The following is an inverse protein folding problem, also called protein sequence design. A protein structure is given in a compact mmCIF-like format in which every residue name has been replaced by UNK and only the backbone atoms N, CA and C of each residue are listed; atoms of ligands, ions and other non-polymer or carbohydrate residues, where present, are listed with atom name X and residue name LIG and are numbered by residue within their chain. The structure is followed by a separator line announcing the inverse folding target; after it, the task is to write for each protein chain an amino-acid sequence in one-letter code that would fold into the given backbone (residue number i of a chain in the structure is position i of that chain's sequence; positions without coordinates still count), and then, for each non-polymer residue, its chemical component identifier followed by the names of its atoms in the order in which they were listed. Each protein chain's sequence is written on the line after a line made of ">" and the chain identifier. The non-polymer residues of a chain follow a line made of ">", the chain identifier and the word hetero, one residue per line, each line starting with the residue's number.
data_IF_295597138671
#
_entry.id   IF_295597138671
#
_cell.length_a   1.000
_cell.length_b   1.000
_cell.length_c   1.000
_cell.angle_alpha   90.00
_cell.angle_beta   90.00
_cell.angle_gamma   90.00
#
_symmetry.space_group_name_H-M   'P 1'
#
loop_
_entity.id
_entity.type
_entity.pdbx_description
1 polymer ?
#
# COMPACT_ATOMS: atom_id res chain seq x y z
N UNK A 1 -17.33 3.32 11.25
CA UNK A 1 -16.72 4.56 11.75
C UNK A 1 -15.55 4.47 11.38
N UNK A 2 -15.42 5.59 11.53
CA UNK A 2 -14.53 6.62 11.06
C UNK A 2 -12.73 6.35 12.20
N UNK A 3 -11.63 5.47 10.99
CA UNK A 3 -10.40 4.75 12.10
C UNK A 3 -10.04 6.21 12.26
N UNK A 4 -9.14 6.09 12.93
CA UNK A 4 -8.18 6.93 13.27
C UNK A 4 -6.59 6.63 13.05
N UNK A 5 -6.26 7.26 12.43
CA UNK A 5 -4.97 7.30 11.66
C UNK A 5 -3.78 7.29 12.97
N UNK A 6 -3.12 6.14 13.20
CA UNK A 6 -2.06 6.12 13.90
C UNK A 6 -0.87 6.84 13.94
N UNK A 7 -0.84 6.32 12.26
CA UNK A 7 0.68 6.98 11.91
C UNK A 7 0.83 6.63 10.33
N UNK A 8 0.99 7.76 9.95
CA UNK A 8 1.60 7.69 8.70
C UNK A 8 3.03 7.77 8.35
N UNK A 9 3.55 7.36 7.27
CA UNK A 9 4.81 7.44 6.58
C UNK A 9 4.54 8.07 5.17
N UNK A 10 5.41 8.88 4.62
CA UNK A 10 5.13 9.44 3.14
C UNK A 10 6.46 9.27 2.71
N UNK A 11 6.77 8.45 1.18
CA UNK A 11 8.22 8.13 0.74
C UNK A 11 7.26 8.67 -0.44
N UNK A 12 8.76 9.26 -1.18
CA UNK A 12 8.62 10.23 -2.38
C UNK A 12 9.27 9.36 -3.69
N UNK A 13 8.60 8.24 -4.15
CA UNK A 13 9.18 7.90 -5.86
C UNK A 13 9.03 8.92 -6.50
N UNK A 14 9.91 8.48 -7.41
CA UNK A 14 9.91 8.92 -9.24
C UNK A 14 8.63 9.42 -9.71
N UNK A 15 7.88 8.04 -9.64
CA UNK A 15 6.87 8.22 -10.34
C UNK A 15 5.53 7.86 -9.77
N UNK A 16 5.62 7.62 -8.71
CA UNK A 16 4.39 7.32 -7.35
C UNK A 16 5.40 8.20 -6.16
N UNK A 17 4.20 8.70 -5.22
CA UNK A 17 3.99 8.76 -3.80
C UNK A 17 3.37 7.41 -2.89
N UNK A 18 4.13 7.18 -2.26
CA UNK A 18 4.17 5.96 -0.88
C UNK A 18 3.31 6.72 0.37
N UNK A 19 2.26 5.75 0.83
CA UNK A 19 1.90 5.96 1.90
C UNK A 19 2.01 4.94 2.81
N UNK A 20 2.24 4.48 4.05
CA UNK A 20 2.97 3.44 4.42
C UNK A 20 1.87 4.17 6.10
N UNK A 21 0.37 2.61 6.15
CA UNK A 21 -0.71 3.43 7.20
C UNK A 21 -0.51 2.18 7.92
N UNK A 22 -0.88 3.17 9.17
CA UNK A 22 -1.18 2.01 9.94
C UNK A 22 -2.36 2.78 10.99
N UNK A 23 -3.84 1.91 11.22
CA UNK A 23 -5.09 2.90 11.28
C UNK A 23 -5.66 2.10 12.28
N UNK A 24 -6.05 2.64 13.21
CA UNK A 24 -6.89 1.92 14.56
C UNK A 24 -8.00 1.80 14.34
N UNK A 25 -8.88 0.87 14.43
CA UNK A 25 -10.13 0.72 14.98
C UNK A 25 -10.63 -0.15 16.02
N UNK A 26 -11.24 0.40 17.01
CA UNK A 26 -11.35 -0.10 18.17
C UNK A 26 -9.89 -0.96 18.97
N UNK A 27 -9.89 -1.96 18.83
CA UNK A 27 -8.58 -2.96 19.25
C UNK A 27 -7.75 -3.60 18.38
N UNK A 28 -8.63 -3.27 16.87
CA UNK A 28 -7.62 -3.67 15.38
C UNK A 28 -6.95 -2.77 14.79
N UNK A 29 -5.60 -3.44 14.03
CA UNK A 29 -4.87 -2.30 13.29
C UNK A 29 -5.04 -2.67 12.25
N UNK A 30 -5.59 -2.10 11.22
CA UNK A 30 -5.21 -1.69 9.66
C UNK A 30 -3.89 -1.36 9.30
N UNK A 31 -3.48 -2.39 8.50
CA UNK A 31 -1.71 -1.60 8.26
C UNK A 31 -2.21 -2.23 6.36
N UNK A 32 -1.01 -1.13 5.20
CA UNK A 32 -1.67 -0.70 4.07
C UNK A 32 -0.51 0.49 3.81
N UNK A 33 0.25 -0.16 2.62
CA UNK A 33 0.82 0.66 1.70
C UNK A 33 0.09 0.78 0.36
N UNK A 34 -0.18 2.44 0.45
CA UNK A 34 -1.11 2.80 -0.48
C UNK A 34 0.07 3.47 -1.59
N UNK A 35 -0.01 3.24 -3.04
CA UNK A 35 0.80 3.89 -3.88
C UNK A 35 0.04 4.72 -4.90
N UNK A 36 0.42 5.76 -4.95
CA UNK A 36 -0.26 7.05 -5.59
C UNK A 36 0.37 7.75 -6.85
N UNK A 37 0.24 7.46 -8.00
CA UNK A 37 0.82 7.90 -9.34
C UNK A 37 0.77 9.53 -9.76
N UNK A 38 1.73 10.04 -9.60
CA UNK A 38 1.88 11.22 -9.52
C UNK A 38 1.43 11.85 -10.64
N UNK A 39 1.35 11.32 -11.98
CA UNK A 39 1.12 11.65 -13.01
C UNK A 39 -1.16 11.38 -13.14
N UNK A 40 -1.68 10.64 -12.96
CA UNK A 40 -2.61 9.94 -13.34
C UNK A 40 -3.57 10.57 -11.90
N UNK A 41 -2.51 10.58 -10.78
CA UNK A 41 -3.20 10.40 -9.27
C UNK A 41 -3.98 9.03 -9.17
N UNK A 42 -4.16 8.28 -10.02
CA UNK A 42 -4.61 6.96 -9.44
C UNK A 42 -3.90 6.38 -8.21
N UNK A 43 -4.40 5.60 -7.30
CA UNK A 43 -4.46 4.53 -5.99
C UNK A 43 -4.45 3.77 -6.46
N UNK A 44 -3.80 2.70 -5.61
CA UNK A 44 -3.89 0.65 -4.89
C UNK A 44 -3.12 1.12 -3.88
N UNK A 45 -3.74 0.23 -3.33
CA UNK A 45 -3.31 -0.36 -1.94
C UNK A 45 -2.35 -1.94 -2.21
N UNK A 46 -1.21 -1.85 -1.74
CA UNK A 46 0.12 -2.86 -2.52
C UNK A 46 0.36 -3.79 -2.13
N UNK A 47 -0.16 -4.04 -0.93
CA UNK A 47 0.27 -4.94 0.23
C UNK A 47 0.67 -6.79 -0.40
N UNK A 48 -0.69 -6.78 -1.41
CA UNK A 48 -0.94 -8.25 -2.16
C UNK A 48 -0.07 -8.13 -3.32
N UNK A 49 0.83 -7.11 -3.56
CA UNK A 49 2.25 -7.30 -4.58
C UNK A 49 2.87 -8.10 -4.27
N UNK A 50 3.20 -9.48 -5.30
CA UNK A 50 4.10 -10.21 -4.60
C UNK A 50 5.55 -9.67 -4.39
N UNK A 51 6.33 -8.85 -4.97
CA UNK A 51 7.21 -8.07 -4.46
C UNK A 51 7.18 -7.52 -3.31
N UNK A 52 5.76 -6.76 -2.74
CA UNK A 52 5.84 -6.40 -1.77
C UNK A 52 5.85 -6.93 -0.75
N UNK A 53 4.69 -8.03 -0.96
CA UNK A 53 4.51 -9.73 0.42
C UNK A 53 6.39 -9.81 0.76
N UNK A 54 6.58 -10.18 -0.85
CA UNK A 54 8.31 -11.04 -0.57
C UNK A 54 9.18 -10.29 0.83
N UNK A 55 8.68 -8.67 1.03
CA UNK A 55 9.65 -8.09 2.01
C UNK A 55 8.99 -7.96 2.91
N UNK A 56 7.57 -7.83 3.17
CA UNK A 56 7.09 -7.50 4.61
C UNK A 56 7.00 -9.13 5.13
N UNK A 57 6.71 -10.12 4.42
CA UNK A 57 6.16 -11.59 5.00
C UNK A 57 7.36 -12.49 5.04
N UNK A 58 8.20 -12.41 4.13
CA UNK A 58 9.04 -13.62 3.28
C UNK A 58 8.77 -14.52 2.55
N UNK A 59 9.30 -14.87 1.33
CA UNK A 59 8.51 -16.02 0.93
C UNK A 59 7.72 -17.23 1.78
N UNK A 60 8.26 -17.68 2.10
CA UNK A 60 7.56 -18.90 2.74
C UNK A 60 6.44 -18.97 3.65
N UNK A 61 5.76 -17.26 3.57
CA UNK A 61 4.75 -16.99 3.80
C UNK A 61 3.65 -16.31 2.92
N UNK A 62 3.88 -16.61 1.34
CA UNK A 62 3.01 -15.53 0.94
C UNK A 62 1.84 -16.45 0.56
N UNK A 63 1.79 -17.90 0.62
CA UNK A 63 0.63 -18.51 0.55
C UNK A 63 -0.36 -18.61 1.55
N UNK A 64 -0.07 -17.83 2.61
CA UNK A 64 -1.20 -17.73 3.65
C UNK A 64 -2.19 -16.71 3.33
N UNK A 65 -3.68 -17.51 3.30
CA UNK A 65 -4.70 -16.07 3.32
C UNK A 65 -4.59 -15.13 4.23
N UNK A 66 -4.02 -14.71 5.04
CA UNK A 66 -4.35 -13.58 5.66
C UNK A 66 -3.42 -12.30 5.08
N UNK A 67 -2.68 -12.94 3.92
CA UNK A 67 -2.48 -11.70 3.24
C UNK A 67 -2.70 -11.50 1.79
N UNK A 68 -4.15 -12.19 1.34
CA UNK A 68 -4.11 -12.29 0.28
C UNK A 68 -5.16 -10.50 -0.15
N UNK A 69 -5.09 -10.05 0.57
CA UNK A 69 -5.98 -8.58 0.58
C UNK A 69 -5.00 -7.38 0.50
N UNK A 70 -5.67 -6.48 0.19
CA UNK A 70 -4.41 -5.27 -0.51
C UNK A 70 -4.02 -4.41 1.11
N UNK A 71 -5.26 -4.76 2.07
CA UNK A 71 -4.80 -4.37 3.61
C UNK A 71 -4.82 -5.40 4.13
N UNK A 72 -4.13 -5.24 5.33
CA UNK A 72 -4.42 -6.18 6.58
C UNK A 72 -5.37 -5.83 7.78
N UNK A 73 -5.48 -6.72 8.66
CA UNK A 73 -5.99 -6.71 10.27
C UNK A 73 -4.83 -7.48 10.65
N UNK A 74 -3.92 -6.65 11.48
CA UNK A 74 -2.87 -6.96 11.96
C UNK A 74 -2.77 -6.42 13.69
N UNK A 75 -1.91 -6.89 14.54
CA UNK A 75 -1.61 -6.83 16.03
C UNK A 75 -0.90 -5.42 15.54
N UNK A 76 -1.03 -4.67 16.83
CA UNK A 76 0.24 -3.21 17.04
C UNK A 76 1.12 -3.89 16.79
N UNK A 77 2.04 -4.67 17.08
CA UNK A 77 3.25 -5.15 17.34
C UNK A 77 3.67 -5.31 15.69
N UNK A 78 3.00 -5.96 14.54
CA UNK A 78 3.09 -6.39 13.68
C UNK A 78 3.17 -4.98 13.04
N UNK A 79 1.91 -4.44 12.83
CA UNK A 79 1.64 -3.08 12.39
C UNK A 79 3.16 -2.13 12.52
N UNK A 80 3.78 -1.99 13.65
CA UNK A 80 4.75 -1.63 14.02
C UNK A 80 6.54 -2.02 13.36
N UNK A 81 6.34 -3.54 13.10
CA UNK A 81 7.26 -4.36 12.81
C UNK A 81 6.76 -4.11 10.89
N UNK A 82 5.94 -4.07 10.24
CA UNK A 82 5.59 -3.81 8.76
C UNK A 82 5.60 -2.67 8.04
N UNK A 83 5.27 -1.07 9.34
CA UNK A 83 5.83 -0.16 9.65
C UNK A 83 7.45 0.36 8.92
N UNK A 84 8.16 -0.58 9.54
CA UNK A 84 9.71 -0.60 9.75
C UNK A 84 10.39 -0.88 8.44
N UNK A 85 9.79 -2.35 8.28
CA UNK A 85 10.35 -3.11 6.55
C UNK A 85 9.69 -2.29 5.88
N UNK A 86 8.44 -2.08 4.97
CA UNK A 86 7.88 -0.97 4.64
C UNK A 86 8.75 0.24 3.96
N UNK A 87 9.16 1.13 5.38
CA UNK A 87 9.92 2.69 5.23
C UNK A 87 11.32 1.79 4.78
N UNK A 88 12.07 0.42 5.56
CA UNK A 88 13.58 0.43 4.52
C UNK A 88 13.39 -0.14 3.42
N UNK A 89 12.11 -0.87 2.70
CA UNK A 89 12.54 -1.11 1.69
C UNK A 89 12.15 -0.09 0.44
N UNK A 90 11.23 0.86 0.83
CA UNK A 90 10.87 1.87 0.18
C UNK A 90 11.88 2.99 0.01
N UNK A 91 12.86 3.11 1.01
CA UNK A 91 13.94 4.02 0.94
C UNK A 91 15.65 3.02 0.15
N UNK A 92 14.94 2.18 -0.10
CA UNK A 92 16.03 1.64 -0.89
C UNK A 92 15.99 2.12 -2.39
N UNK A 93 17.08 2.58 -3.34
CA UNK A 93 16.87 3.05 -4.43
C UNK A 93 16.21 1.98 -5.75
N UNK A 94 17.39 0.47 -5.56
CA UNK A 94 17.14 -0.23 -6.24
C UNK A 94 15.57 -1.06 -6.09
N UNK A 95 15.22 -0.93 -5.07
CA UNK A 95 13.88 -1.92 -4.98
C UNK A 95 12.78 -0.84 -5.46
N UNK A 96 12.96 0.53 -5.29
CA UNK A 96 11.92 1.79 -5.31
C UNK A 96 11.67 1.51 -7.11
N UNK A 97 13.39 1.56 -7.54
CA UNK A 97 12.95 1.60 -8.94
C UNK A 97 12.26 0.50 -9.64
N UNK A 98 12.82 -1.14 -9.22
CA UNK A 98 12.16 -1.72 -9.07
C UNK A 98 10.34 -2.44 -9.33
N UNK A 99 9.96 -1.63 -7.65
CA UNK A 99 8.72 -1.23 -7.67
C UNK A 99 7.91 -0.35 -8.61
N UNK A 100 8.19 0.54 -9.09
CA UNK A 100 7.87 1.55 -9.56
C UNK A 100 7.15 1.19 -10.96
N UNK A 101 8.45 0.06 -11.88
CA UNK A 101 8.31 -0.49 -12.94
C UNK A 101 6.92 -1.90 -12.44
N UNK A 102 6.91 -2.29 -11.52
CA UNK A 102 5.59 -3.27 -11.59
C UNK A 102 4.77 -2.97 -11.26
N UNK A 103 4.31 -1.53 -10.67
CA UNK A 103 3.01 -0.78 -10.56
C UNK A 103 2.67 0.02 -12.19
N UNK A 104 3.80 0.06 -12.84
CA UNK A 104 3.16 0.46 -14.08
C UNK A 104 2.78 -0.88 -15.20
N UNK A 105 3.17 -1.96 -14.65
CA UNK A 105 2.79 -2.90 -15.85
C UNK A 105 1.69 -3.28 -15.23
N UNK A 106 1.48 -3.11 -13.40
CA UNK A 106 -0.22 -3.53 -13.15
C UNK A 106 -0.75 -2.82 -13.46
N UNK A 107 -0.68 -1.40 -13.60
CA UNK A 107 -1.56 -0.09 -13.80
C UNK A 107 -1.79 -0.52 -15.54
N UNK A 108 -1.07 -0.54 -16.20
CA UNK A 108 -1.05 -0.93 -17.44
C UNK A 108 -2.23 -1.73 -17.78
N UNK A 109 -2.33 -3.13 -16.98
CA UNK A 109 -3.75 -3.94 -17.09
C UNK A 109 -4.73 -3.33 -16.36
N UNK A 110 -4.96 -2.50 -16.22
CA UNK A 110 -6.31 -2.07 -15.35
C UNK A 110 -6.73 -2.24 -14.39
N UNK A 111 -5.79 -2.67 -13.22
CA UNK A 111 -6.16 -3.28 -11.88
C UNK A 111 -6.03 -2.05 -11.13
N UNK A 112 -6.00 -0.63 -11.41
CA UNK A 112 -5.97 0.76 -10.67
C UNK A 112 -7.37 1.40 -10.51
N UNK A 113 -7.99 1.06 -9.93
CA UNK A 113 -9.46 1.80 -9.82
C UNK A 113 -10.08 2.92 -9.22
N UNK A 114 -9.19 3.75 -8.34
CA UNK A 114 -9.58 4.84 -7.72
C UNK A 114 -8.53 5.58 -7.55
N UNK A 115 -8.88 6.87 -7.93
CA UNK A 115 -8.51 8.60 -8.14
C UNK A 115 -8.46 9.48 -6.71
N UNK A 116 -7.25 9.92 -6.46
CA UNK A 116 -6.68 10.95 -5.60
C UNK A 116 -6.90 11.94 -5.93
N UNK A 117 -8.04 13.22 -5.42
CA UNK A 117 -8.92 13.94 -5.80
C UNK A 117 -7.71 15.75 -5.15
N UNK A 118 -7.91 16.61 -5.81
CA UNK A 118 -7.03 17.50 -5.48
C UNK A 118 -6.73 17.75 -4.06
N UNK A 119 -8.17 17.62 -3.30
CA UNK A 119 -8.16 17.59 -1.35
C UNK A 119 -7.51 16.44 -0.90
N UNK A 120 -7.03 15.82 -1.33
CA UNK A 120 -6.48 14.31 -1.06
C UNK A 120 -7.62 13.40 -0.74
N UNK A 121 -8.78 13.52 -1.32
CA UNK A 121 -10.05 12.87 -1.15
C UNK A 121 -9.92 11.84 -1.89
N UNK A 122 -10.09 10.08 -1.80
CA UNK A 122 -9.75 8.79 -2.65
C UNK A 122 -11.31 9.08 -3.15
N UNK A 123 -11.39 8.87 -4.88
CA UNK A 123 -12.71 8.58 -4.92
C UNK A 123 -12.78 6.96 -5.49
N UNK A 124 -13.79 6.43 -5.11
CA UNK A 124 -14.11 4.69 -5.79
C UNK A 124 -15.24 4.94 -6.96
N UNK A 125 -13.93 4.68 -7.87
CA UNK A 125 -15.16 4.30 -9.00
C UNK A 125 -16.06 3.59 -8.79
N UNK A 126 -17.47 3.42 -8.47
CA UNK A 126 -18.67 1.93 -8.72
C UNK A 126 -18.89 2.09 -9.86
N UNK A 127 -18.21 0.85 -10.54
CA UNK A 127 -18.59 0.56 -11.59
C UNK A 127 -20.33 0.93 -11.64
N UNK A 128 -21.09 2.02 -12.79
CA UNK A 128 -22.40 1.79 -13.17
C UNK A 128 -22.68 0.08 -14.40
N UNK A 129 -23.33 -0.58 -13.67
CA UNK A 129 -23.68 -1.49 -14.05
C UNK A 129 -25.02 -1.00 -15.16
#
# INVERSE_FOLDING_TARGET
>A
MIGTIHKEIVVDGKRYNFKIVSEVFGDEVEFYIRAICKFTKRTSCINNLNAVLSELIGDNETDNPKYYDSSWTVTKKEAKKFMRIANNFLNCDRFMMYLEKKLDDDREEGEWENIVTESGEIKEYEDEE
#
